data_IF_372779177360
#
_entry.id   IF_372779177360
#
_cell.length_a   1.000
_cell.length_b   1.000
_cell.length_c   1.000
_cell.angle_alpha   90.00
_cell.angle_beta   90.00
_cell.angle_gamma   90.00
#
_symmetry.space_group_name_H-M   'P 1'
#
loop_
_entity.id
_entity.type
_entity.pdbx_description
1 polymer ?
#
# COMPACT_ATOMS: atom_id res chain seq x y z
N UNK A 1 -1.56 31.24 -6.69
CA UNK A 1 -2.31 29.79 -7.30
C UNK A 1 -3.66 29.91 -7.02
N UNK A 2 -4.13 29.08 -8.46
CA UNK A 2 -5.49 28.92 -8.62
C UNK A 2 -6.14 27.64 -7.50
N UNK A 3 -7.16 27.62 -6.98
CA UNK A 3 -7.86 26.77 -6.59
C UNK A 3 -7.77 25.13 -6.94
N UNK A 4 -7.55 25.09 -8.16
CA UNK A 4 -7.77 23.55 -9.31
C UNK A 4 -6.27 23.40 -8.74
N UNK A 5 -5.08 23.77 -8.73
CA UNK A 5 -3.58 22.74 -8.72
C UNK A 5 -3.67 22.44 -7.10
N UNK A 6 -4.15 23.44 -6.13
CA UNK A 6 -4.30 22.55 -4.77
C UNK A 6 -5.43 21.78 -4.39
N UNK A 7 -6.39 21.65 -4.87
CA UNK A 7 -7.18 20.46 -5.29
C UNK A 7 -6.80 19.16 -5.18
N UNK A 8 -6.07 19.51 -6.61
CA UNK A 8 -5.62 18.11 -7.28
C UNK A 8 -4.11 17.93 -6.03
N UNK A 9 -3.68 19.08 -5.88
CA UNK A 9 -2.63 18.60 -4.86
C UNK A 9 -2.95 17.92 -3.65
N UNK A 10 -3.85 18.10 -3.01
CA UNK A 10 -5.03 17.67 -1.87
C UNK A 10 -5.33 16.77 -2.09
N UNK A 11 -6.04 16.62 -3.22
CA UNK A 11 -6.63 14.82 -3.45
C UNK A 11 -5.25 13.73 -3.37
N UNK A 12 -4.15 14.16 -4.19
CA UNK A 12 -3.00 13.53 -4.04
C UNK A 12 -2.22 13.22 -3.12
N UNK A 13 -3.01 14.21 -1.78
CA UNK A 13 -2.27 13.88 -0.52
C UNK A 13 -3.52 12.65 0.19
N UNK A 14 -4.75 12.88 0.13
CA UNK A 14 -5.37 11.59 0.30
C UNK A 14 -5.00 10.58 -0.12
N UNK A 15 -4.53 10.24 -1.34
CA UNK A 15 -4.18 8.88 -2.29
C UNK A 15 -2.88 8.44 -1.63
N UNK A 16 -2.01 9.72 -1.47
CA UNK A 16 -0.89 8.70 -0.75
C UNK A 16 -1.15 8.51 0.61
N UNK A 17 -2.19 8.47 1.31
CA UNK A 17 -2.86 8.44 2.77
C UNK A 17 -3.25 6.49 2.72
N UNK A 18 -3.82 6.95 1.50
CA UNK A 18 -4.70 5.83 1.12
C UNK A 18 -3.25 4.40 0.89
N UNK A 19 -2.44 4.90 0.17
CA UNK A 19 -1.69 3.83 0.04
C UNK A 19 -0.24 3.39 1.06
N UNK A 20 -0.24 4.44 1.92
CA UNK A 20 0.40 4.07 3.43
C UNK A 20 -0.77 3.30 4.00
N UNK A 21 -1.79 3.85 4.42
CA UNK A 21 -2.80 2.82 4.73
C UNK A 21 -2.83 1.25 4.38
N UNK A 22 -3.10 1.07 2.75
CA UNK A 22 -2.68 -0.30 2.58
C UNK A 22 -1.46 -0.52 2.54
N UNK A 23 -0.79 -0.37 3.13
CA UNK A 23 1.21 -0.75 3.26
C UNK A 23 0.86 -1.05 4.64
N UNK A 24 -0.03 -0.21 5.71
CA UNK A 24 0.21 -0.60 6.95
C UNK A 24 -0.59 -2.29 7.29
N UNK A 25 -1.36 -2.08 6.94
CA UNK A 25 -2.53 -3.04 6.28
C UNK A 25 -1.83 -4.67 5.71
N UNK A 26 -0.97 -4.62 4.67
CA UNK A 26 -0.17 -5.50 4.05
C UNK A 26 1.13 -6.27 4.88
N UNK A 27 0.81 -5.40 6.39
CA UNK A 27 1.94 -5.76 7.44
C UNK A 27 1.39 -6.46 8.24
N UNK A 28 -0.05 -6.64 8.50
CA UNK A 28 -0.88 -7.07 9.73
C UNK A 28 -1.02 -9.07 9.45
N UNK A 29 -1.08 -9.31 10.46
CA UNK A 29 -1.62 -10.90 10.21
C UNK A 29 -2.89 -11.34 9.99
N UNK A 30 -3.18 -12.01 9.16
CA UNK A 30 -4.52 -12.37 8.98
C UNK A 30 -4.40 -13.72 9.77
N UNK A 31 -4.07 -14.75 10.65
CA UNK A 31 -3.84 -15.48 11.02
C UNK A 31 -4.90 -14.88 12.43
N UNK A 32 -6.36 -16.18 12.61
CA UNK A 32 -7.17 -15.85 13.64
C UNK A 32 -6.56 -16.44 14.71
N UNK A 33 -5.40 -17.32 14.70
CA UNK A 33 -4.79 -17.72 15.94
C UNK A 33 -3.83 -16.84 16.42
N UNK A 34 -3.59 -15.47 15.41
CA UNK A 34 -2.79 -14.87 16.32
C UNK A 34 -3.64 -13.60 17.01
N UNK A 35 -4.93 -13.74 17.22
CA UNK A 35 -5.28 -13.30 18.25
C UNK A 35 -5.05 -13.28 19.50
N UNK A 36 -5.60 -12.02 20.45
CA UNK A 36 -5.15 -12.49 22.04
C UNK A 36 -6.03 -13.03 22.53
N UNK A 37 -7.25 -13.11 21.72
CA UNK A 37 -8.30 -13.73 22.34
C UNK A 37 -8.38 -15.44 22.21
N UNK A 38 -7.46 -15.78 21.83
CA UNK A 38 -7.25 -17.21 21.89
C UNK A 38 -5.93 -17.85 22.65
N UNK A 39 -5.71 -16.10 23.37
CA UNK A 39 -4.15 -17.07 24.53
C UNK A 39 -4.40 -17.59 25.65
N UNK A 40 -5.56 -17.29 26.05
CA UNK A 40 -6.44 -18.30 27.20
C UNK A 40 -6.56 -19.92 26.60
N UNK A 41 -7.10 -20.22 25.35
CA UNK A 41 -7.12 -21.25 24.58
C UNK A 41 -5.89 -22.47 24.69
N UNK A 42 -4.93 -21.22 23.80
CA UNK A 42 -3.66 -22.16 23.49
C UNK A 42 -2.89 -22.45 25.02
N UNK A 43 -3.13 -22.03 25.94
CA UNK A 43 -2.36 -22.04 27.18
C UNK A 43 -3.18 -23.22 28.03
N UNK A 44 -4.87 -23.50 27.99
CA UNK A 44 -5.18 -24.60 28.21
C UNK A 44 -5.06 -26.23 27.58
N UNK A 45 -4.68 -25.73 26.35
CA UNK A 45 -4.64 -27.08 25.22
C UNK A 45 -3.49 -27.32 24.97
N UNK A 46 -2.81 -28.41 24.78
CA UNK A 46 -1.53 -28.73 24.37
C UNK A 46 -1.29 -28.62 23.22
N UNK A 47 -2.04 -29.22 22.31
CA UNK A 47 -1.98 -29.43 21.13
C UNK A 47 -2.61 -28.30 19.85
N UNK A 48 -2.80 -26.76 20.68
CA UNK A 48 -3.41 -25.94 19.70
C UNK A 48 -2.72 -25.69 18.70
N UNK A 49 -3.64 -25.15 17.63
CA UNK A 49 -3.08 -25.08 15.96
C UNK A 49 -1.96 -23.50 16.53
N UNK A 50 -0.76 -23.75 16.12
CA UNK A 50 -0.39 -22.57 15.76
C UNK A 50 -0.52 -21.41 15.00
N UNK A 51 -0.11 -20.26 14.74
CA UNK A 51 -0.53 -19.03 14.02
C UNK A 51 0.13 -19.15 13.00
N UNK A 52 -0.66 -19.26 12.04
CA UNK A 52 -0.04 -19.74 10.17
C UNK A 52 0.79 -18.33 10.37
N UNK A 53 2.23 -18.70 9.60
CA UNK A 53 3.54 -17.62 9.37
C UNK A 53 2.57 -16.70 8.43
N UNK A 54 4.03 -15.74 7.67
CA UNK A 54 3.50 -15.13 6.92
C UNK A 54 3.97 -15.87 5.57
N UNK A 55 4.53 -16.72 5.45
CA UNK A 55 4.70 -17.30 4.68
C UNK A 55 3.25 -18.46 3.62
N UNK A 56 2.54 -18.81 4.56
CA UNK A 56 1.67 -20.23 4.82
C UNK A 56 0.10 -19.16 3.66
N UNK A 57 0.10 -20.17 2.50
CA UNK A 57 -1.08 -19.68 2.18
C UNK A 57 -2.27 -19.78 2.81
N UNK A 58 -3.72 -19.16 2.82
CA UNK A 58 -3.40 -17.93 1.76
C UNK A 58 -3.20 -16.69 2.57
N UNK A 59 -2.36 -16.16 3.71
CA UNK A 59 -1.95 -15.40 4.16
C UNK A 59 -0.62 -14.42 3.91
N UNK A 60 0.47 -14.96 3.17
CA UNK A 60 1.03 -14.63 2.38
C UNK A 60 0.43 -13.77 1.45
N UNK A 61 -0.72 -14.40 0.63
CA UNK A 61 -1.20 -13.98 -0.69
C UNK A 61 -2.05 -12.44 -0.46
N UNK A 62 -2.56 -12.15 1.05
CA UNK A 62 -3.86 -11.01 1.56
C UNK A 62 -2.68 -9.83 1.60
N UNK A 63 -0.90 -10.18 1.94
CA UNK A 63 0.16 -8.56 1.76
C UNK A 63 0.07 -8.25 0.43
N UNK A 64 0.53 -9.41 -0.32
CA UNK A 64 0.47 -8.79 -1.99
C UNK A 64 -0.58 -8.64 -2.36
N UNK A 65 -1.91 -8.80 -2.48
CA UNK A 65 -2.74 -8.16 -2.66
C UNK A 65 -2.92 -6.50 -2.67
N UNK A 66 -2.68 -6.28 -1.42
CA UNK A 66 -3.01 -4.84 -0.96
C UNK A 66 -1.40 -4.12 -1.31
N UNK A 67 -0.62 -4.92 -1.65
CA UNK A 67 0.94 -4.16 -2.24
C UNK A 67 0.55 -3.80 -3.80
N UNK A 68 -0.55 -4.91 -4.22
CA UNK A 68 -0.99 -4.65 -5.54
C UNK A 68 -1.83 -3.49 -6.01
N UNK A 69 -2.98 -3.51 -5.09
CA UNK A 69 -3.92 -2.19 -4.60
C UNK A 69 -3.01 -1.08 -4.87
N UNK A 70 -2.00 -1.10 -3.87
CA UNK A 70 -1.42 0.31 -3.48
C UNK A 70 -0.33 0.98 -4.40
N UNK A 71 0.19 -0.18 -5.34
CA UNK A 71 0.74 0.24 -6.59
C UNK A 71 -0.23 0.77 -7.98
N UNK A 72 -1.09 0.36 -7.84
CA UNK A 72 -2.32 0.70 -8.31
C UNK A 72 -2.82 2.48 -8.43
N UNK A 73 -2.86 2.83 -6.90
CA UNK A 73 -3.28 3.81 -6.54
C UNK A 73 -2.14 4.67 -6.89
N UNK A 74 -1.08 4.69 -6.79
CA UNK A 74 -0.01 5.11 -6.70
C UNK A 74 0.40 5.59 -8.78
N UNK A 75 0.31 4.82 -9.77
CA UNK A 75 -0.21 4.75 -11.26
C UNK A 75 -1.13 5.95 -11.24
N UNK A 76 -2.73 5.35 -10.70
CA UNK A 76 -4.02 6.69 -10.71
C UNK A 76 -3.52 7.85 -10.58
N UNK A 77 -2.51 8.16 -9.18
CA UNK A 77 -2.12 9.40 -8.33
C UNK A 77 -1.01 10.14 -9.29
N UNK A 78 -0.51 9.45 -10.16
CA UNK A 78 1.20 9.57 -11.36
C UNK A 78 0.48 10.30 -12.65
N UNK A 79 -0.57 9.56 -12.69
CA UNK A 79 -1.17 10.03 -14.13
C UNK A 79 -1.80 11.50 -14.18
N UNK A 80 -2.57 11.08 -12.98
CA UNK A 80 -3.57 13.14 -12.46
C UNK A 80 -2.23 13.80 -12.35
N UNK A 81 -1.43 13.65 -11.91
CA UNK A 81 -0.46 14.52 -11.46
C UNK A 81 0.21 15.26 -12.75
N UNK A 82 0.72 14.29 -14.01
CA UNK A 82 1.13 14.22 -14.78
C UNK A 82 0.01 15.26 -15.78
N UNK A 83 -1.45 14.99 -15.75
CA UNK A 83 -2.16 15.45 -16.46
C UNK A 83 -2.50 17.18 -16.18
N UNK A 84 -2.16 17.33 -14.62
CA UNK A 84 -1.92 18.70 -14.04
C UNK A 84 -0.93 19.51 -14.66
N UNK A 85 -0.02 18.74 -14.18
CA UNK A 85 1.33 19.60 -14.95
C UNK A 85 1.47 20.06 -16.42
N UNK A 86 0.62 18.84 -17.28
CA UNK A 86 0.78 19.49 -18.71
C UNK A 86 -0.06 20.57 -18.85
N UNK A 87 -1.15 20.71 -17.89
CA UNK A 87 -2.39 21.88 -17.66
C UNK A 87 -1.95 23.48 -17.45
N UNK A 88 -0.92 22.78 -16.55
CA UNK A 88 -0.26 24.24 -15.52
C UNK A 88 1.13 24.51 -15.93
N UNK A 89 1.61 25.39 -16.26
CA UNK A 89 2.65 26.17 -16.67
C UNK A 89 3.34 27.17 -15.85
N UNK A 90 3.12 27.01 -14.58
CA UNK A 90 3.18 28.39 -13.93
C UNK A 90 3.97 27.27 -12.88
N UNK A 91 5.68 27.85 -12.60
CA UNK A 91 6.30 27.06 -12.02
C UNK A 91 6.30 26.78 -10.42
N UNK A 92 5.23 27.50 -9.83
CA UNK A 92 4.70 27.16 -8.26
C UNK A 92 3.87 26.40 -8.01
N UNK A 93 3.03 26.37 -8.71
CA UNK A 93 2.06 25.48 -9.16
C UNK A 93 2.77 23.71 -9.42
N UNK A 94 3.81 23.85 -10.59
CA UNK A 94 4.42 22.58 -10.52
C UNK A 94 4.95 22.37 -9.46
N UNK A 95 5.96 23.31 -8.90
CA UNK A 95 6.69 22.40 -7.47
C UNK A 95 6.23 21.86 -6.68
N UNK A 96 4.65 22.65 -6.35
CA UNK A 96 3.50 21.95 -5.34
C UNK A 96 3.18 20.84 -5.86
N UNK A 97 2.61 20.66 -6.87
CA UNK A 97 1.96 19.53 -7.71
C UNK A 97 3.26 18.12 -7.89
N UNK A 98 4.95 18.40 -8.22
CA UNK A 98 5.75 17.25 -8.06
C UNK A 98 6.21 17.21 -6.68
N UNK A 99 6.11 17.80 -5.56
CA UNK A 99 6.26 17.60 -4.28
C UNK A 99 5.40 16.69 -3.42
N UNK A 100 3.82 16.25 -4.32
CA UNK A 100 3.20 15.16 -3.72
C UNK A 100 3.19 14.25 -4.73
N UNK A 101 3.87 14.45 -5.91
CA UNK A 101 3.66 13.21 -6.91
C UNK A 101 4.87 12.52 -6.61
N UNK A 102 6.17 13.15 -6.14
CA UNK A 102 7.32 12.58 -6.18
C UNK A 102 7.28 11.38 -5.22
N UNK A 103 6.65 11.36 -3.79
CA UNK A 103 6.79 10.48 -3.16
C UNK A 103 5.86 8.91 -3.62
N UNK A 104 4.78 9.16 -4.27
CA UNK A 104 4.05 8.26 -4.82
C UNK A 104 5.17 7.76 -6.27
N UNK A 105 6.21 8.29 -6.56
CA UNK A 105 6.88 7.72 -7.96
C UNK A 105 7.69 7.12 -6.86
N UNK A 106 8.60 7.16 -5.58
CA UNK A 106 9.38 6.71 -5.05
C UNK A 106 8.96 5.38 -4.44
N UNK A 107 7.29 5.11 -4.01
CA UNK A 107 6.85 4.39 -3.49
C UNK A 107 6.22 2.93 -4.50
N UNK A 108 5.89 3.73 -5.72
CA UNK A 108 5.49 2.72 -6.84
C UNK A 108 7.01 1.47 -7.17
N UNK A 109 8.01 2.65 -7.37
CA UNK A 109 9.19 1.78 -7.82
C UNK A 109 9.67 0.41 -6.22
N UNK A 110 9.56 1.08 -5.18
CA UNK A 110 9.66 0.34 -4.14
C UNK A 110 8.09 -1.17 -4.07
N UNK A 111 7.21 -0.81 -4.54
CA UNK A 111 6.50 -1.51 -4.71
C UNK A 111 6.40 -2.76 -5.71
N UNK A 112 6.87 -1.85 -6.55
CA UNK A 112 7.32 -3.24 -7.81
C UNK A 112 8.40 -4.09 -7.95
N UNK A 113 9.17 -3.32 -7.37
CA UNK A 113 10.54 -3.72 -6.64
C UNK A 113 10.68 -5.35 -5.68
N UNK A 114 9.64 -4.86 -4.38
CA UNK A 114 9.02 -6.03 -3.85
C UNK A 114 8.30 -7.21 -3.99
N UNK A 115 7.40 -6.42 -4.93
CA UNK A 115 6.48 -7.80 -5.61
C UNK A 115 6.83 -8.37 -6.81
N UNK A 116 7.98 -8.05 -7.46
CA UNK A 116 8.73 -8.55 -9.06
C UNK A 116 10.28 -10.17 -7.63
N UNK A 117 10.07 -9.48 -6.48
CA UNK A 117 11.04 -10.18 -5.57
C UNK A 117 10.91 -11.13 -5.26
N UNK A 118 8.90 -11.45 -4.66
CA UNK A 118 8.45 -12.50 -4.27
C UNK A 118 7.89 -13.73 -4.96
N UNK A 119 8.78 -15.22 -4.88
CA UNK A 119 8.44 -16.19 -5.24
C UNK A 119 6.60 -16.37 -5.21
N UNK A 120 6.47 -17.44 -5.83
CA UNK A 120 4.91 -17.78 -5.66
C UNK A 120 4.71 -19.45 -5.25
N UNK A 121 5.07 -19.35 -4.28
CA UNK A 121 4.72 -21.35 -4.09
C UNK A 121 3.29 -21.76 -3.97
N UNK A 122 2.69 -22.38 -5.13
CA UNK A 122 1.74 -22.69 -5.20
C UNK A 122 0.78 -23.44 -4.40
N UNK A 123 -0.18 -23.69 -3.93
CA UNK A 123 -0.56 -24.36 -2.63
C UNK A 123 -0.57 -26.04 -3.02
N UNK A 124 -0.08 -26.74 -1.91
CA UNK A 124 0.10 -28.54 -2.66
C UNK A 124 -1.55 -29.00 -1.86
#
# INVERSE_FOLDING_TARGET
MTAEPLLAAGYLGVLLGVVLGLEAYARQTTSAWASRVFAGYRRAVRDAPAPAGPGDWPHSEVGRFHRAVALFVCVVALTLASAELVRHHRPAEAVVLAAVAVPHGLLAVVLVRRLRRIEVTPPE
#
